data_IF_895197674806
#
_entry.id   IF_895197674806
#
_cell.length_a   1.000
_cell.length_b   1.000
_cell.length_c   1.000
_cell.angle_alpha   90.00
_cell.angle_beta   90.00
_cell.angle_gamma   90.00
#
_symmetry.space_group_name_H-M   'P 1'
#
loop_
_entity.id
_entity.type
_entity.pdbx_description
1 polymer ?
#
# COMPACT_ATOMS: atom_id res chain seq x y z
N UNK A 1 -17.34 -5.35 -30.57
CA UNK A 1 -16.74 -4.17 -29.64
C UNK A 1 -16.52 -4.25 -28.82
N UNK A 2 -15.02 -4.64 -28.34
CA UNK A 2 -14.17 -4.48 -27.29
C UNK A 2 -13.79 -3.07 -27.41
N UNK A 3 -14.02 -2.27 -25.92
CA UNK A 3 -13.33 -1.06 -26.16
C UNK A 3 -12.04 -1.25 -25.79
N UNK A 4 -11.37 -0.21 -25.75
CA UNK A 4 -9.83 -0.02 -25.75
C UNK A 4 -9.68 0.07 -24.54
N UNK A 5 -8.59 -1.03 -24.13
CA UNK A 5 -8.95 -0.96 -22.17
C UNK A 5 -7.48 0.13 -21.94
N UNK A 6 -7.98 0.73 -20.94
CA UNK A 6 -7.13 1.41 -20.08
C UNK A 6 -5.72 1.36 -20.24
N UNK A 7 -4.84 2.16 -20.07
CA UNK A 7 -3.21 1.59 -19.90
C UNK A 7 -2.85 0.85 -18.34
N UNK A 8 -4.01 1.17 -17.40
CA UNK A 8 -3.94 0.57 -16.11
C UNK A 8 -4.58 -0.55 -16.39
N UNK A 9 -5.50 -0.89 -17.40
CA UNK A 9 -6.04 -2.25 -17.40
C UNK A 9 -5.13 -3.15 -18.22
N UNK A 10 -4.83 -2.25 -19.06
CA UNK A 10 -3.70 -3.54 -19.39
C UNK A 10 -2.36 -3.49 -18.69
N UNK A 11 -1.88 -3.07 -17.87
CA UNK A 11 -0.60 -3.42 -17.18
C UNK A 11 -0.96 -4.14 -15.81
N UNK A 12 -2.45 -4.00 -15.47
CA UNK A 12 -2.92 -4.89 -14.28
C UNK A 12 -3.16 -6.82 -15.43
N UNK A 13 -3.60 -6.54 -16.46
CA UNK A 13 -3.72 -7.82 -17.29
C UNK A 13 -1.96 -8.02 -17.21
N UNK A 14 -1.31 -7.59 -17.86
CA UNK A 14 -0.02 -7.92 -18.24
C UNK A 14 0.67 -8.73 -17.14
N UNK A 15 0.17 -8.24 -15.96
CA UNK A 15 1.10 -8.18 -14.61
C UNK A 15 0.15 -9.60 -14.25
N UNK A 16 -0.58 -9.94 -14.02
CA UNK A 16 -1.78 -10.72 -13.63
C UNK A 16 -1.46 -11.70 -14.77
N UNK A 17 -0.87 -11.76 -15.86
CA UNK A 17 -0.75 -13.33 -17.01
C UNK A 17 0.68 -13.32 -16.59
N UNK A 18 1.50 -12.66 -16.08
CA UNK A 18 2.52 -13.01 -15.37
C UNK A 18 3.25 -13.71 -14.45
N UNK A 19 1.94 -13.35 -13.21
CA UNK A 19 1.62 -14.09 -11.85
C UNK A 19 0.88 -15.40 -12.33
N UNK A 20 0.07 -15.70 -13.24
CA UNK A 20 -0.81 -16.85 -13.45
C UNK A 20 0.89 -17.53 -13.92
N UNK A 21 1.31 -16.99 -14.90
CA UNK A 21 2.58 -18.05 -15.66
C UNK A 21 3.18 -18.50 -14.27
N UNK A 22 3.89 -17.77 -13.57
CA UNK A 22 4.62 -18.14 -12.73
C UNK A 22 3.78 -19.35 -11.49
N UNK A 23 2.58 -19.04 -11.05
CA UNK A 23 2.12 -20.06 -10.57
C UNK A 23 1.87 -21.35 -11.24
N UNK A 24 1.66 -21.25 -12.46
CA UNK A 24 1.84 -22.67 -13.32
C UNK A 24 2.81 -23.43 -13.26
N UNK A 25 4.28 -22.42 -13.02
CA UNK A 25 5.49 -22.85 -12.83
C UNK A 25 5.60 -23.61 -11.56
N UNK A 26 4.96 -22.86 -10.25
CA UNK A 26 5.52 -23.69 -9.07
C UNK A 26 4.70 -24.74 -8.87
N UNK A 27 3.62 -24.95 -9.78
CA UNK A 27 3.04 -26.01 -9.59
C UNK A 27 2.91 -27.30 -9.90
N UNK A 28 4.08 -26.58 -11.53
CA UNK A 28 4.58 -28.35 -12.16
C UNK A 28 5.69 -28.47 -11.42
N UNK A 29 6.41 -27.57 -10.83
CA UNK A 29 7.70 -28.03 -10.15
C UNK A 29 7.05 -28.88 -8.91
N UNK A 30 6.31 -28.31 -8.56
CA UNK A 30 5.54 -29.22 -7.45
C UNK A 30 5.17 -30.52 -7.09
N UNK A 31 4.19 -30.61 -8.57
CA UNK A 31 3.13 -32.02 -9.00
C UNK A 31 4.76 -33.16 -9.63
N UNK A 32 5.59 -32.41 -10.00
CA UNK A 32 7.05 -33.08 -11.24
C UNK A 32 8.09 -33.49 -9.71
N UNK A 33 7.71 -33.32 -8.57
CA UNK A 33 8.77 -33.25 -7.78
C UNK A 33 10.54 -32.84 -8.13
N UNK A 34 10.58 -32.37 -8.81
CA UNK A 34 11.59 -31.57 -9.39
C UNK A 34 12.57 -30.46 -8.24
N UNK A 35 13.99 -30.61 -7.75
CA UNK A 35 14.90 -30.21 -7.37
C UNK A 35 15.88 -30.14 -7.52
N UNK A 36 16.36 -28.35 -7.55
CA UNK A 36 17.46 -28.28 -8.12
C UNK A 36 17.82 -28.29 -9.33
N UNK A 37 16.97 -28.17 -10.00
CA UNK A 37 17.13 -27.98 -11.87
C UNK A 37 17.49 -26.97 -11.80
N UNK A 38 17.85 -26.77 -13.46
CA UNK A 38 17.73 -25.13 -13.73
C UNK A 38 16.22 -24.54 -14.28
N UNK A 39 15.17 -25.35 -13.95
CA UNK A 39 14.41 -24.55 -14.24
C UNK A 39 13.87 -24.24 -12.38
N UNK A 40 13.91 -24.76 -11.68
CA UNK A 40 13.79 -24.15 -10.04
C UNK A 40 14.55 -22.53 -9.92
N UNK A 41 15.94 -23.18 -10.43
CA UNK A 41 16.68 -21.52 -10.34
C UNK A 41 16.10 -20.37 -10.90
N UNK A 42 15.61 -20.61 -12.47
CA UNK A 42 15.04 -20.00 -13.06
C UNK A 42 13.56 -19.27 -12.40
N UNK A 43 13.04 -20.08 -11.76
CA UNK A 43 11.45 -19.65 -11.37
C UNK A 43 11.40 -18.27 -10.27
N UNK A 44 12.93 -18.27 -9.55
CA UNK A 44 12.60 -16.76 -8.89
C UNK A 44 12.98 -15.85 -9.66
N UNK A 45 12.86 -16.00 -11.00
CA UNK A 45 12.42 -15.01 -11.79
C UNK A 45 11.05 -14.19 -12.13
N UNK A 46 10.90 -14.06 -11.10
CA UNK A 46 9.30 -13.51 -10.31
C UNK A 46 9.36 -12.22 -10.09
N UNK A 47 10.66 -11.99 -9.57
CA UNK A 47 10.88 -10.62 -9.31
C UNK A 47 10.95 -9.97 -10.06
N UNK A 48 10.85 -9.96 -11.26
CA UNK A 48 10.25 -8.89 -12.53
C UNK A 48 8.71 -8.20 -12.60
N UNK A 49 7.90 -8.92 -11.32
CA UNK A 49 6.53 -7.97 -10.92
C UNK A 49 7.19 -7.26 -9.82
N UNK A 50 7.86 -7.35 -9.16
CA UNK A 50 8.25 -6.40 -8.29
C UNK A 50 8.95 -5.17 -9.21
N UNK A 51 9.89 -4.91 -10.08
CA UNK A 51 10.34 -4.31 -10.73
C UNK A 51 9.24 -3.27 -11.68
N UNK A 52 8.25 -4.21 -12.33
CA UNK A 52 7.68 -3.74 -13.34
C UNK A 52 6.38 -2.63 -12.44
N UNK A 53 5.82 -3.51 -11.15
CA UNK A 53 4.73 -2.66 -10.11
C UNK A 53 5.49 -1.58 -9.57
N UNK A 54 7.17 -1.56 -9.25
CA UNK A 54 7.78 -0.64 -8.86
C UNK A 54 7.85 0.84 -9.51
N UNK A 55 8.06 0.43 -11.33
CA UNK A 55 7.72 1.89 -12.35
C UNK A 55 7.22 2.43 -12.53
N UNK A 56 6.17 1.26 -12.11
CA UNK A 56 4.87 1.81 -12.64
C UNK A 56 4.33 2.91 -11.56
N UNK A 57 4.53 2.06 -10.69
CA UNK A 57 4.30 3.28 -9.18
C UNK A 57 4.83 4.58 -9.16
N UNK A 58 6.20 4.72 -9.20
CA UNK A 58 7.16 6.04 -9.04
C UNK A 58 6.83 6.54 -10.57
N UNK A 59 6.56 6.14 -11.96
CA UNK A 59 6.46 7.32 -12.83
C UNK A 59 5.35 7.61 -13.17
N UNK A 60 4.51 6.51 -12.99
CA UNK A 60 2.82 6.91 -13.27
C UNK A 60 2.11 6.99 -11.61
N UNK A 61 1.56 6.36 -10.97
CA UNK A 61 0.64 6.55 -10.18
C UNK A 61 1.41 7.77 -9.40
N UNK A 62 1.90 7.78 -8.72
CA UNK A 62 2.74 8.51 -7.57
C UNK A 62 3.09 10.18 -7.90
N UNK A 63 3.07 10.32 -9.05
CA UNK A 63 3.18 11.87 -9.83
C UNK A 63 1.63 12.12 -9.79
N UNK A 64 0.83 11.39 -10.26
CA UNK A 64 -0.87 11.58 -10.33
C UNK A 64 -1.03 11.98 -9.11
N UNK A 65 -0.91 11.36 -8.04
CA UNK A 65 -0.92 11.82 -6.90
C UNK A 65 -0.47 12.80 -6.17
N UNK A 66 0.81 13.89 -7.07
CA UNK A 66 1.93 14.86 -6.35
C UNK A 66 2.80 14.47 -6.08
N UNK A 67 3.30 12.99 -5.83
CA UNK A 67 4.28 12.73 -5.56
C UNK A 67 4.90 13.14 -4.32
N UNK A 68 5.67 13.38 -3.82
CA UNK A 68 5.87 13.49 -2.34
C UNK A 68 5.32 15.10 -1.57
N UNK A 69 4.65 15.55 -2.06
CA UNK A 69 3.47 16.69 -1.98
C UNK A 69 2.54 16.21 -1.50
N UNK A 70 1.62 14.85 -1.51
CA UNK A 70 1.02 14.73 -0.86
C UNK A 70 1.29 13.06 -0.32
N UNK A 71 0.25 12.81 0.77
CA UNK A 71 0.33 11.39 1.92
C UNK A 71 0.52 10.58 0.93
N UNK A 72 -0.93 10.49 0.17
CA UNK A 72 -0.40 8.75 -0.59
C UNK A 72 0.51 8.98 -2.03
N UNK A 73 1.04 9.98 -2.07
CA UNK A 73 1.58 9.97 -2.76
C UNK A 73 3.49 9.73 -2.52
N UNK A 74 3.34 9.97 -1.29
CA UNK A 74 4.10 9.77 -0.57
C UNK A 74 4.60 8.24 -0.02
N UNK A 75 3.06 7.33 0.10
CA UNK A 75 2.73 6.05 0.22
C UNK A 75 3.45 5.33 -0.85
N UNK A 76 2.58 5.65 -1.80
CA UNK A 76 3.41 5.04 -3.17
C UNK A 76 4.57 5.12 -3.48
N UNK A 77 4.90 5.79 -3.25
CA UNK A 77 6.58 6.69 -3.80
C UNK A 77 7.70 5.32 -2.94
N UNK A 78 7.09 5.14 -1.75
CA UNK A 78 8.19 4.14 -0.63
C UNK A 78 7.82 3.05 -1.17
N UNK A 79 5.89 2.36 -1.39
CA UNK A 79 6.42 1.11 -1.39
C UNK A 79 7.02 0.46 -3.45
N UNK A 80 6.96 1.64 -3.91
CA UNK A 80 7.17 1.02 -5.12
C UNK A 80 8.63 1.33 -5.46
N UNK A 81 9.75 2.16 -4.00
CA UNK A 81 10.88 2.31 -3.89
C UNK A 81 11.36 1.08 -3.47
N UNK A 82 10.41 0.67 -2.46
CA UNK A 82 10.60 -0.88 -2.00
C UNK A 82 10.92 -2.37 -2.98
N UNK A 83 9.60 -2.28 -3.68
CA UNK A 83 9.38 -3.21 -4.57
C UNK A 83 11.29 -3.40 -5.65
N UNK A 84 11.92 -1.93 -5.97
CA UNK A 84 12.34 -1.48 -6.56
C UNK A 84 14.09 -2.65 -6.04
N UNK A 85 14.19 -1.89 -5.13
CA UNK A 85 15.17 -2.00 -4.34
C UNK A 85 15.26 -3.59 -4.24
N UNK A 86 14.08 -4.19 -3.63
CA UNK A 86 13.71 -5.73 -3.59
C UNK A 86 14.07 -6.81 -4.74
N UNK A 87 13.64 -6.07 -6.16
CA UNK A 87 14.43 -6.55 -7.41
C UNK A 87 15.34 -6.69 -7.84
N UNK A 88 16.34 -5.45 -7.42
CA UNK A 88 17.86 -5.52 -7.05
C UNK A 88 18.19 -6.45 -6.14
N UNK A 89 17.56 -6.95 -5.47
CA UNK A 89 18.21 -8.04 -4.38
C UNK A 89 18.13 -9.31 -5.22
N UNK A 90 16.74 -9.28 -5.94
CA UNK A 90 16.58 -11.13 -6.58
C UNK A 90 17.36 -10.90 -7.66
N UNK A 91 17.79 -9.61 -8.24
CA UNK A 91 18.51 -9.63 -9.44
C UNK A 91 20.30 -10.77 -9.36
N UNK A 92 20.45 -9.96 -7.89
CA UNK A 92 21.81 -10.54 -7.16
C UNK A 92 21.62 -11.88 -7.10
N UNK A 93 20.57 -12.24 -6.49
CA UNK A 93 20.30 -13.86 -6.42
C UNK A 93 20.14 -14.83 -7.14
N UNK A 94 19.55 -14.34 -8.26
CA UNK A 94 19.66 -14.75 -9.95
C UNK A 94 20.99 -14.80 -10.08
N UNK A 95 22.35 -13.64 -10.15
CA UNK A 95 23.23 -13.42 -10.46
C UNK A 95 24.26 -15.09 -9.64
N UNK A 96 23.86 -15.07 -8.65
CA UNK A 96 24.59 -16.31 -8.02
C UNK A 96 24.19 -17.88 -8.43
N UNK A 97 22.80 -17.93 -8.45
CA UNK A 97 22.19 -19.22 -9.03
C UNK A 97 22.65 -19.51 -10.42
N UNK A 98 22.05 -18.78 -11.38
CA UNK A 98 22.58 -18.71 -12.77
C UNK A 98 23.49 -18.26 -13.45
N UNK A 99 24.29 -17.51 -12.60
CA UNK A 99 25.51 -17.11 -13.73
C UNK A 99 26.82 -17.87 -12.63
N UNK A 100 27.00 -17.32 -11.51
CA UNK A 100 27.72 -18.50 -10.94
C UNK A 100 27.89 -19.80 -10.53
N UNK A 101 26.52 -20.34 -10.11
CA UNK A 101 26.16 -21.46 -10.25
C UNK A 101 26.50 -21.79 -8.94
N UNK A 102 26.27 -21.30 -7.81
CA UNK A 102 26.61 -21.39 -6.35
C UNK A 102 25.26 -21.32 -5.83
N UNK A 103 25.19 -21.79 -4.68
CA UNK A 103 24.30 -21.42 -3.62
C UNK A 103 24.36 -20.05 -3.01
N UNK A 104 23.60 -19.48 -3.15
CA UNK A 104 23.63 -18.07 -2.30
C UNK A 104 23.80 -17.86 -1.08
N UNK A 105 25.34 -17.21 -0.33
CA UNK A 105 25.99 -17.10 0.73
C UNK A 105 25.23 -16.63 1.86
N UNK A 106 25.31 -16.73 2.73
CA UNK A 106 24.13 -16.08 3.87
C UNK A 106 25.17 -15.28 5.02
N UNK A 107 25.44 -14.22 5.68
CA UNK A 107 24.44 -12.99 4.73
C UNK A 107 25.28 -13.31 2.94
N UNK A 108 24.41 -12.27 2.17
CA UNK A 108 25.10 -11.89 1.01
C UNK A 108 24.75 -10.29 0.46
N UNK A 109 25.25 -9.82 -1.04
CA UNK A 109 24.50 -9.02 -1.65
C UNK A 109 23.42 -9.09 -1.96
N UNK A 110 22.71 -9.83 -1.89
CA UNK A 110 21.35 -9.67 -2.25
C UNK A 110 20.47 -9.35 -1.29
N UNK A 111 21.13 -9.48 0.27
CA UNK A 111 20.48 -8.87 1.32
C UNK A 111 20.51 -7.13 1.25
N UNK A 112 21.64 -6.53 1.10
CA UNK A 112 21.65 -5.29 0.53
C UNK A 112 20.54 -4.79 -0.26
N UNK A 113 19.49 -5.64 -1.25
CA UNK A 113 18.22 -5.38 -2.12
C UNK A 113 17.01 -5.72 -0.65
N UNK A 114 16.78 -7.02 -0.31
CA UNK A 114 15.62 -7.10 0.52
C UNK A 114 15.59 -6.66 1.68
N UNK A 115 16.96 -6.14 2.41
CA UNK A 115 16.83 -6.18 3.77
C UNK A 115 15.93 -4.62 4.22
N UNK A 116 16.42 -3.24 3.08
CA UNK A 116 15.96 -2.22 3.20
C UNK A 116 14.88 -2.09 2.43
N UNK A 117 14.30 -3.07 1.84
CA UNK A 117 13.13 -2.84 0.98
C UNK A 117 11.52 -2.73 2.22
N UNK A 118 12.14 -3.48 3.24
CA UNK A 118 11.07 -3.25 4.72
C UNK A 118 10.89 -2.26 5.19
N UNK A 119 11.83 -1.78 5.52
CA UNK A 119 12.47 0.00 5.92
C UNK A 119 11.49 0.91 5.20
N UNK A 120 11.49 0.62 3.16
CA UNK A 120 11.05 1.50 2.87
C UNK A 120 9.08 1.41 2.70
N UNK A 121 8.68 -0.06 2.75
CA UNK A 121 7.67 -0.59 2.57
C UNK A 121 7.10 0.06 4.24
N UNK A 122 7.88 0.22 5.35
CA UNK A 122 6.93 0.36 6.76
C UNK A 122 6.77 1.93 6.41
N UNK A 123 7.94 2.72 6.01
CA UNK A 123 7.32 3.95 5.70
C UNK A 123 6.81 4.49 4.69
N UNK A 124 6.15 3.43 3.39
CA UNK A 124 5.00 3.61 2.70
C UNK A 124 4.04 3.59 3.37
N UNK A 125 3.83 2.28 4.44
CA UNK A 125 2.43 2.03 5.34
C UNK A 125 2.38 3.42 6.46
N UNK A 126 3.50 4.11 6.96
CA UNK A 126 3.14 4.97 8.05
C UNK A 126 2.88 6.44 7.40
N UNK A 127 2.71 6.91 5.79
CA UNK A 127 2.14 7.81 4.75
C UNK A 127 1.26 7.33 4.65
N UNK A 128 0.47 6.27 4.25
CA UNK A 128 -0.29 5.64 4.03
C UNK A 128 -1.31 5.72 5.12
N UNK A 129 -1.06 5.52 6.51
CA UNK A 129 -2.29 5.88 7.79
C UNK A 129 -2.96 7.22 7.71
N UNK A 130 -1.80 8.16 7.43
CA UNK A 130 -2.07 9.95 7.33
C UNK A 130 -3.36 9.80 6.37
N UNK A 131 -3.20 9.04 4.95
CA UNK A 131 -4.27 9.21 4.23
C UNK A 131 -5.85 8.32 4.78
N UNK A 132 -5.66 6.84 5.46
CA UNK A 132 -6.78 5.98 5.52
C UNK A 132 -7.74 6.48 6.95
N UNK A 133 -7.27 7.91 7.63
CA UNK A 133 -8.06 8.08 8.86
C UNK A 133 -7.60 7.82 10.06
N UNK A 134 -6.76 6.73 10.26
CA UNK A 134 -6.16 6.04 11.09
C UNK A 134 -5.97 6.89 12.75
N UNK A 135 -5.85 8.16 12.48
CA UNK A 135 -5.84 9.40 13.63
C UNK A 135 -7.21 9.28 14.14
N UNK A 136 -8.41 9.32 13.65
CA UNK A 136 -9.44 9.61 13.94
C UNK A 136 -9.59 8.30 14.56
N UNK A 137 -9.31 7.06 13.82
CA UNK A 137 -9.61 5.60 15.03
C UNK A 137 -8.99 5.48 16.43
N UNK A 138 -7.74 6.40 16.56
CA UNK A 138 -6.97 6.56 17.47
C UNK A 138 -7.76 7.68 18.71
N UNK A 139 -8.73 7.92 18.46
CA UNK A 139 -9.45 8.78 19.38
C UNK A 139 -10.30 8.14 20.24
N UNK A 140 -10.79 6.74 19.82
CA UNK A 140 -11.73 6.21 20.64
C UNK A 140 -10.95 5.39 21.48
N UNK A 141 -11.35 4.72 22.91
CA UNK A 141 -10.83 4.03 23.54
C UNK A 141 -10.77 2.70 23.08
N UNK A 142 -11.23 2.09 22.23
CA UNK A 142 -10.64 1.29 21.02
C UNK A 142 -10.02 0.98 20.58
N UNK A 143 -9.35 2.01 19.82
CA UNK A 143 -8.08 2.29 18.71
C UNK A 143 -7.33 2.69 19.83
N UNK A 144 -7.30 3.15 20.39
CA UNK A 144 -6.21 3.04 21.93
C UNK A 144 -5.50 1.66 22.39
N UNK A 145 -6.91 0.64 22.47
CA UNK A 145 -6.61 -0.74 23.07
C UNK A 145 -5.61 -1.35 22.31
N UNK A 146 -6.18 -1.57 20.39
CA UNK A 146 -5.67 -1.98 19.53
C UNK A 146 -4.42 -1.03 19.37
N UNK A 147 -3.38 -0.46 19.67
CA UNK A 147 -2.56 0.71 19.70
C UNK A 147 -1.45 -0.34 20.44
N UNK A 148 -2.08 -0.60 21.54
CA UNK A 148 -1.56 -1.26 22.92
C UNK A 148 -1.44 -3.31 22.26
N UNK A 149 -2.63 -3.44 22.43
CA UNK A 149 -2.53 -4.99 22.45
C UNK A 149 -2.15 -5.73 21.27
N UNK A 150 -2.09 -4.94 20.03
CA UNK A 150 -2.00 -5.50 18.63
C UNK A 150 -0.15 -5.77 18.48
N UNK A 151 0.70 -4.51 18.94
CA UNK A 151 2.03 -5.04 18.90
C UNK A 151 2.21 -5.83 19.95
N UNK A 152 1.58 -6.02 21.28
CA UNK A 152 2.24 -7.09 21.96
C UNK A 152 2.06 -8.91 21.61
N UNK A 153 0.60 -9.05 20.85
CA UNK A 153 0.17 -9.91 20.31
C UNK A 153 0.63 -10.51 19.05
N UNK A 154 1.23 -9.74 18.50
CA UNK A 154 1.77 -9.54 17.39
C UNK A 154 3.50 -10.32 17.92
N UNK A 155 4.01 -9.70 18.42
CA UNK A 155 5.35 -9.48 18.85
C UNK A 155 5.31 -11.17 19.93
N UNK A 156 4.48 -11.42 20.62
CA UNK A 156 4.20 -12.49 21.36
C UNK A 156 3.97 -13.84 20.08
N UNK A 157 3.56 -13.64 19.23
CA UNK A 157 3.21 -14.62 18.08
C UNK A 157 4.23 -14.95 17.05
N UNK A 158 5.11 -13.91 16.92
CA UNK A 158 6.14 -13.91 15.63
C UNK A 158 7.15 -14.40 17.03
N UNK A 159 6.93 -14.30 18.12
CA UNK A 159 8.22 -15.07 18.61
C UNK A 159 7.99 -16.29 18.59
N UNK A 160 7.11 -16.84 19.02
CA UNK A 160 6.80 -18.11 18.97
C UNK A 160 6.94 -18.79 17.65
N UNK A 161 6.64 -18.10 16.25
CA UNK A 161 6.55 -18.86 15.08
C UNK A 161 7.54 -18.63 14.26
N UNK A 162 8.60 -17.30 14.54
CA UNK A 162 9.62 -17.32 13.67
C UNK A 162 10.93 -17.64 14.28
N UNK A 163 10.56 -17.52 15.66
CA UNK A 163 12.19 -17.88 16.97
C UNK A 163 12.48 -19.54 16.66
N UNK A 164 10.80 -19.64 17.74
CA UNK A 164 10.77 -21.39 18.35
C UNK A 164 10.43 -22.32 17.41
N UNK A 165 9.65 -21.99 16.44
CA UNK A 165 8.95 -22.83 15.11
C UNK A 165 9.67 -22.72 14.03
N UNK A 166 10.33 -21.32 13.32
CA UNK A 166 10.76 -21.54 12.12
C UNK A 166 12.38 -21.77 12.41
N UNK A 167 12.80 -21.33 13.40
CA UNK A 167 14.11 -21.58 13.81
C UNK A 167 14.53 -22.37 15.05
N UNK A 168 13.74 -23.39 15.29
CA UNK A 168 14.25 -24.34 16.79
C UNK A 168 14.50 -23.57 18.02
N UNK A 169 14.07 -22.50 18.14
CA UNK A 169 14.52 -21.51 19.64
C UNK A 169 16.24 -21.45 19.53
N UNK A 170 16.72 -21.57 18.51
CA UNK A 170 17.83 -21.24 18.89
C UNK A 170 18.27 -19.74 18.38
N UNK A 171 19.51 -19.04 18.65
CA UNK A 171 20.14 -17.72 18.62
C UNK A 171 20.96 -18.00 18.75
N UNK A 172 21.90 -18.23 17.90
CA UNK A 172 23.49 -18.32 17.40
C UNK A 172 24.27 -16.99 17.93
N UNK A 173 24.84 -16.59 18.89
CA UNK A 173 25.59 -15.48 18.87
C UNK A 173 26.96 -15.61 18.68
N UNK A 174 27.59 -16.37 18.23
CA UNK A 174 29.20 -16.91 18.26
C UNK A 174 29.37 -16.35 16.84
N UNK A 175 28.87 -15.70 16.26
CA UNK A 175 28.90 -15.55 14.75
C UNK A 175 29.38 -14.48 14.13
N UNK A 176 29.70 -13.96 13.16
CA UNK A 176 29.51 -12.63 12.39
C UNK A 176 28.76 -11.66 12.58
N UNK A 177 29.16 -10.34 13.29
CA UNK A 177 28.23 -9.06 13.49
C UNK A 177 27.13 -9.25 12.18
N UNK A 178 27.69 -9.39 11.30
CA UNK A 178 26.59 -9.15 10.22
C UNK A 178 25.58 -10.00 9.94
N UNK A 179 25.65 -11.51 10.45
CA UNK A 179 24.78 -12.42 10.00
C UNK A 179 24.06 -12.44 11.58
N UNK A 180 24.56 -11.83 12.93
CA UNK A 180 23.69 -11.77 14.20
C UNK A 180 22.67 -10.74 13.84
N UNK A 181 23.42 -9.61 12.97
CA UNK A 181 22.14 -8.09 12.38
C UNK A 181 20.76 -8.92 12.02
N UNK A 182 21.38 -9.39 10.79
CA UNK A 182 20.23 -9.98 9.72
C UNK A 182 19.53 -11.03 10.56
N UNK A 183 19.70 -11.85 11.10
CA UNK A 183 19.20 -12.92 11.99
C UNK A 183 18.31 -12.25 12.98
N UNK A 184 18.26 -10.92 13.66
CA UNK A 184 17.76 -10.58 14.28
C UNK A 184 16.84 -9.43 13.92
N UNK A 185 17.43 -8.73 12.81
CA UNK A 185 16.67 -7.51 11.44
C UNK A 185 15.56 -8.09 11.23
N UNK A 186 15.81 -9.27 10.00
CA UNK A 186 14.35 -9.55 9.28
C UNK A 186 13.24 -10.25 10.12
N UNK A 187 13.73 -11.03 11.64
CA UNK A 187 12.17 -11.16 12.34
C UNK A 187 11.31 -10.27 12.89
N UNK A 188 12.61 -8.93 13.26
CA UNK A 188 12.25 -7.88 13.59
C UNK A 188 11.16 -6.97 12.49
N UNK A 189 11.54 -6.83 11.81
CA UNK A 189 10.72 -6.10 10.12
C UNK A 189 9.95 -6.67 9.91
N UNK A 190 9.52 -8.38 9.95
CA UNK A 190 8.33 -8.73 9.58
C UNK A 190 7.22 -8.35 11.11
N UNK A 191 7.87 -8.36 12.49
CA UNK A 191 6.88 -7.81 12.92
C UNK A 191 6.29 -7.05 13.29
N UNK A 192 7.42 -5.63 12.65
CA UNK A 192 7.25 -4.04 12.86
C UNK A 192 6.13 -4.01 11.24
N UNK A 193 6.37 -4.90 10.38
CA UNK A 193 5.63 -4.55 9.13
C UNK A 193 3.95 -5.54 9.53
N UNK A 194 3.92 -6.27 9.90
CA UNK A 194 2.73 -6.85 10.17
C UNK A 194 2.03 -5.79 11.15
N UNK A 195 2.51 -5.59 12.38
CA UNK A 195 2.02 -4.35 13.46
C UNK A 195 1.09 -3.32 12.68
N UNK A 196 2.18 -2.90 11.90
CA UNK A 196 2.00 -1.24 11.28
C UNK A 196 0.55 -1.51 9.83
N UNK A 197 0.74 -2.84 9.92
CA UNK A 197 -0.76 -3.39 8.87
C UNK A 197 -1.58 -3.83 9.04
N UNK A 198 -1.71 -4.03 10.57
CA UNK A 198 -3.05 -4.54 10.78
C UNK A 198 -3.38 -3.60 12.28
N UNK A 199 -2.98 -2.75 12.64
CA UNK A 199 -3.22 -1.56 13.41
C UNK A 199 -3.99 -0.72 11.90
N UNK A 200 -3.25 0.02 10.79
CA UNK A 200 -3.62 0.65 9.50
C UNK A 200 -5.24 0.13 9.58
N UNK A 201 -5.22 -0.73 9.25
CA UNK A 201 -6.42 -1.86 9.41
C UNK A 201 -7.54 -1.55 9.92
N UNK A 202 -7.30 -1.60 11.22
CA UNK A 202 -8.17 -2.33 12.58
C UNK A 202 -8.38 -0.58 12.72
N UNK A 203 -7.47 0.37 12.84
CA UNK A 203 -7.86 1.96 12.84
C UNK A 203 -8.82 2.38 12.19
N UNK A 204 -8.83 2.28 10.81
CA UNK A 204 -9.16 3.02 9.53
C UNK A 204 -10.29 2.41 8.71
N UNK A 205 -10.61 1.25 9.51
CA UNK A 205 -11.70 0.15 8.86
C UNK A 205 -13.14 1.17 8.23
N UNK A 206 -13.23 2.00 9.52
CA UNK A 206 -15.07 2.70 9.69
C UNK A 206 -14.23 4.14 8.59
N UNK A 207 -13.28 4.43 8.73
CA UNK A 207 -13.18 5.73 7.57
C UNK A 207 -12.86 6.06 6.55
N UNK A 208 -11.98 4.78 5.54
CA UNK A 208 -11.62 4.90 4.71
C UNK A 208 -12.62 3.68 4.00
N UNK A 209 -12.54 4.32 2.92
CA UNK A 209 -14.16 3.95 2.22
C UNK A 209 -13.89 4.58 0.38
N UNK A 210 -15.32 4.27 -0.26
CA UNK A 210 -15.28 4.61 -1.57
C UNK A 210 -14.08 3.83 -2.30
N UNK A 211 -13.43 3.99 -3.58
CA UNK A 211 -12.96 3.58 -4.87
C UNK A 211 -11.54 2.63 -4.08
N UNK A 212 -10.97 3.37 -3.48
CA UNK A 212 -9.37 3.43 -2.98
C UNK A 212 -9.61 2.04 -1.60
N UNK A 213 -10.84 1.50 -1.17
CA UNK A 213 -10.71 0.73 -0.17
C UNK A 213 -10.17 -0.60 -0.58
N UNK A 214 -10.74 -1.00 -1.21
CA UNK A 214 -10.24 -2.39 -2.10
C UNK A 214 -8.53 -2.77 -2.64
N UNK A 215 -8.10 -1.68 -2.96
CA UNK A 215 -6.52 -1.37 -3.45
C UNK A 215 -5.93 -1.27 -1.83
N UNK A 216 -6.17 -0.74 -0.85
CA UNK A 216 -5.51 -0.70 0.41
C UNK A 216 -5.49 -1.78 0.77
N UNK A 217 -6.37 -2.21 1.11
CA UNK A 217 -6.93 -3.80 1.54
C UNK A 217 -5.91 -4.88 0.64
N UNK A 218 -6.01 -5.14 -0.43
CA UNK A 218 -4.93 -6.06 -1.12
C UNK A 218 -3.09 -5.55 -0.70
N UNK A 219 -3.20 -4.09 -0.56
CA UNK A 219 -1.80 -4.14 0.24
C UNK A 219 -1.61 -4.49 1.16
N UNK A 220 -2.38 -4.16 2.41
CA UNK A 220 -2.18 -4.64 3.88
C UNK A 220 -2.42 -5.70 3.83
N UNK A 221 -2.93 -6.80 3.04
CA UNK A 221 -3.39 -8.53 3.13
C UNK A 221 -1.93 -8.57 2.42
N UNK A 222 -1.31 -8.31 1.65
CA UNK A 222 0.21 -8.72 0.77
C UNK A 222 1.18 -8.57 2.34
N UNK A 223 1.61 -8.30 2.43
CA UNK A 223 2.45 -7.75 4.06
C UNK A 223 2.15 -9.39 4.97
N UNK A 224 1.21 -9.37 5.31
CA UNK A 224 0.41 -10.62 5.65
C UNK A 224 0.73 -11.98 5.37
N UNK A 225 0.58 -11.80 3.90
CA UNK A 225 1.33 -13.02 2.52
C UNK A 225 2.72 -13.22 2.83
N UNK A 226 3.53 -11.68 3.17
CA UNK A 226 4.91 -12.08 3.54
C UNK A 226 4.83 -12.38 4.12
N UNK A 227 4.68 -12.04 5.37
CA UNK A 227 4.68 -12.52 6.59
C UNK A 227 5.42 -14.22 6.90
N UNK A 228 4.07 -14.56 6.37
CA UNK A 228 4.08 -16.09 6.20
C UNK A 228 5.28 -16.84 5.24
N UNK A 229 5.52 -15.97 4.08
CA UNK A 229 6.22 -16.18 3.12
C UNK A 229 7.53 -16.72 3.66
N UNK A 230 7.97 -15.42 4.51
CA UNK A 230 9.20 -15.05 5.86
C UNK A 230 9.46 -16.29 7.01
N UNK A 231 8.32 -16.03 7.59
CA UNK A 231 8.02 -17.82 8.35
C UNK A 231 8.71 -18.97 7.50
N UNK A 232 7.56 -19.09 6.37
CA UNK A 232 8.29 -20.44 5.43
C UNK A 232 9.36 -20.46 4.79
N UNK A 233 10.07 -19.52 4.49
CA UNK A 233 11.74 -20.09 4.42
C UNK A 233 12.21 -20.15 4.80
N UNK A 234 12.24 -19.06 6.13
CA UNK A 234 13.14 -19.43 7.51
C UNK A 234 12.89 -20.90 7.92
N UNK A 235 11.65 -21.36 8.33
CA UNK A 235 10.99 -22.96 8.77
C UNK A 235 11.93 -23.95 7.56
N UNK A 236 11.60 -23.91 6.27
CA UNK A 236 12.15 -25.08 5.47
C UNK A 236 13.76 -24.53 5.34
N UNK A 237 14.00 -23.82 5.69
CA UNK A 237 15.74 -23.77 5.09
C UNK A 237 16.30 -24.28 6.31
N UNK A 238 15.55 -24.07 7.91
CA UNK A 238 16.25 -24.45 8.99
C UNK A 238 16.50 -26.26 9.13
N UNK A 239 14.81 -26.70 8.09
CA UNK A 239 14.94 -28.37 7.95
C UNK A 239 15.56 -28.52 6.97
N UNK A 240 16.45 -27.72 6.08
CA UNK A 240 17.05 -28.40 5.05
C UNK A 240 15.84 -28.70 3.65
N UNK A 241 14.48 -27.87 3.87
CA UNK A 241 13.61 -28.73 2.70
C UNK A 241 13.57 -27.80 1.85
N UNK A 242 13.95 -26.56 1.94
CA UNK A 242 13.62 -25.46 0.90
C UNK A 242 14.70 -25.78 -0.22
N UNK A 243 14.00 -25.44 -1.68
CA UNK A 243 13.89 -25.23 -2.68
C UNK A 243 13.42 -24.19 -3.59
N UNK A 244 14.31 -23.48 -4.49
CA UNK A 244 13.94 -22.94 -5.31
C UNK A 244 12.68 -22.83 -6.46
N UNK A 245 11.40 -22.39 -6.08
CA UNK A 245 10.41 -22.40 -6.67
C UNK A 245 9.22 -23.44 -5.63
N UNK A 246 9.63 -23.19 -4.52
CA UNK A 246 8.90 -24.05 -3.34
C UNK A 246 7.85 -23.06 -2.86
N UNK A 247 6.93 -23.19 -2.02
CA UNK A 247 5.60 -22.56 -1.56
C UNK A 247 5.83 -21.26 -0.81
N UNK A 248 6.71 -21.55 -0.11
CA UNK A 248 7.43 -19.75 0.35
C UNK A 248 7.86 -18.87 -0.95
N UNK A 249 8.33 -19.20 -2.16
CA UNK A 249 8.44 -18.82 -3.15
C UNK A 249 6.97 -18.04 -3.75
N UNK A 250 6.14 -19.21 -3.86
CA UNK A 250 4.95 -18.70 -4.02
C UNK A 250 3.73 -17.38 -3.05
N UNK A 251 4.23 -17.75 -2.09
CA UNK A 251 4.34 -16.59 -1.07
C UNK A 251 4.91 -15.22 -1.44
N UNK A 252 5.97 -15.01 -1.52
CA UNK A 252 7.07 -14.05 -2.06
C UNK A 252 6.08 -13.35 -3.36
N UNK A 253 6.00 -14.69 -4.55
CA UNK A 253 5.60 -13.80 -5.80
C UNK A 253 4.52 -12.99 -5.37
N UNK A 254 3.27 -14.14 -4.83
CA UNK A 254 1.79 -13.59 -4.48
C UNK A 254 1.82 -12.05 -3.73
N UNK A 255 3.25 -12.06 -2.93
CA UNK A 255 3.36 -10.55 -2.14
C UNK A 255 3.54 -10.09 -3.29
N UNK A 256 4.98 -9.87 -4.07
CA UNK A 256 4.67 -8.90 -4.86
C UNK A 256 3.87 -8.63 -6.37
N UNK A 257 3.33 -9.35 -6.52
CA UNK A 257 2.05 -9.20 -7.33
C UNK A 257 1.21 -8.44 -6.99
N UNK A 258 0.26 -8.83 -5.07
CA UNK A 258 -0.05 -7.56 -4.72
C UNK A 258 -0.07 -6.50 -4.33
N UNK A 259 1.07 -6.46 -3.72
CA UNK A 259 1.47 -4.82 -3.86
C UNK A 259 1.21 -3.90 -5.23
N UNK A 260 2.15 -4.68 -6.07
CA UNK A 260 2.15 -4.28 -7.34
C UNK A 260 0.56 -3.55 -8.30
N UNK A 261 -0.06 -4.75 -8.00
CA UNK A 261 -1.72 -4.47 -8.19
C UNK A 261 -2.38 -3.31 -7.82
N UNK A 262 -2.14 -3.48 -6.00
CA UNK A 262 -2.72 -2.85 -5.00
C UNK A 262 -2.30 -1.26 -5.89
N UNK A 263 -1.32 -1.24 -5.67
CA UNK A 263 -0.06 0.20 -6.41
C UNK A 263 -1.23 0.59 -7.80
N UNK A 264 -1.27 -0.38 -8.73
CA UNK A 264 -1.76 0.00 -9.76
C UNK A 264 -3.24 0.38 -10.01
N UNK A 265 -4.17 -0.58 -8.68
CA UNK A 265 -5.15 0.10 -8.78
C UNK A 265 -5.69 1.45 -7.49
N UNK A 266 -4.37 2.10 -7.33
CA UNK A 266 -4.53 3.34 -6.68
C UNK A 266 -4.41 4.36 -7.86
N UNK A 267 -4.28 4.13 -8.75
CA UNK A 267 -4.55 5.13 -10.16
C UNK A 267 -5.78 6.15 -9.98
N UNK A 268 -5.49 7.25 -10.11
CA UNK A 268 -6.40 8.48 -9.56
C UNK A 268 -7.20 8.09 -11.31
N UNK A 269 -6.93 8.31 -12.10
CA UNK A 269 -7.07 8.56 -13.74
C UNK A 269 -8.19 7.30 -14.24
N UNK A 270 -8.25 6.58 -13.12
CA UNK A 270 -9.48 5.33 -13.20
C UNK A 270 -10.78 6.05 -12.71
N UNK A 271 -10.70 7.25 -12.42
CA UNK A 271 -11.82 8.09 -11.40
C UNK A 271 -12.70 8.36 -12.80
N UNK A 272 -13.74 7.50 -13.23
CA UNK A 272 -14.87 8.11 -13.78
C UNK A 272 -15.56 9.03 -13.02
N UNK A 273 -15.39 10.36 -12.72
CA UNK A 273 -16.27 10.72 -11.79
C UNK A 273 -18.21 10.28 -12.60
N UNK A 274 -18.46 9.64 -12.67
CA UNK A 274 -20.05 9.55 -12.28
C UNK A 274 -20.71 10.06 -11.91
N UNK A 275 -21.22 11.20 -11.92
CA UNK A 275 -21.99 12.01 -11.54
C UNK A 275 -23.00 11.41 -10.67
N UNK A 276 -23.18 11.21 -9.23
CA UNK A 276 -25.05 10.87 -9.11
C UNK A 276 -25.62 11.77 -9.37
N UNK A 277 -26.64 11.08 -9.55
CA UNK A 277 -28.06 12.12 -10.11
C UNK A 277 -28.24 13.21 -8.94
N UNK A 278 -27.72 14.38 -9.66
CA UNK A 278 -27.74 15.70 -9.16
C UNK A 278 -28.73 15.83 -7.61
N UNK A 279 -28.66 15.38 -6.31
CA UNK A 279 -29.11 15.57 -5.92
C UNK A 279 -30.44 16.75 -5.62
N UNK A 280 -31.60 16.74 -6.22
CA UNK A 280 -32.44 18.19 -6.23
C UNK A 280 -32.65 18.03 -5.01
N UNK A 281 -32.26 19.43 -4.53
CA UNK A 281 -32.66 19.89 -2.90
C UNK A 281 -31.48 20.75 -2.73
N UNK A 282 -31.85 22.17 -2.90
CA UNK A 282 -31.60 23.34 -2.45
C UNK A 282 -30.03 23.61 -2.75
N UNK A 283 -29.75 24.80 -2.29
CA UNK A 283 -28.46 25.31 -3.31
C UNK A 283 -27.39 25.51 -2.36
N UNK A 284 -27.50 24.29 -1.25
CA UNK A 284 -26.56 24.15 -0.36
C UNK A 284 -25.41 24.17 -0.54
N UNK A 285 -24.17 25.23 0.14
CA UNK A 285 -23.26 25.70 0.38
C UNK A 285 -21.70 24.86 -0.51
N UNK A 286 -21.01 25.05 -0.86
CA UNK A 286 -19.93 24.87 -2.05
C UNK A 286 -19.08 23.78 -1.15
N UNK A 287 -18.91 24.19 -0.05
CA UNK A 287 -18.50 23.05 1.16
C UNK A 287 -19.43 21.53 1.37
N UNK A 288 -20.53 21.80 1.66
CA UNK A 288 -21.35 20.32 1.91
C UNK A 288 -20.89 19.46 0.51
N UNK A 289 -21.30 20.29 -0.98
CA UNK A 289 -21.03 19.30 -2.10
C UNK A 289 -19.84 18.98 -2.10
N UNK A 290 -18.39 19.69 -2.03
CA UNK A 290 -17.25 19.45 -2.14
C UNK A 290 -16.89 18.40 -0.88
N UNK A 291 -17.49 18.38 0.03
CA UNK A 291 -17.21 17.02 0.85
C UNK A 291 -17.89 15.46 0.57
N UNK A 292 -19.15 15.82 -0.05
CA UNK A 292 -19.62 14.75 -0.59
C UNK A 292 -19.18 14.21 -1.61
N UNK A 293 -18.65 15.35 -2.64
CA UNK A 293 -17.65 14.70 -3.63
C UNK A 293 -16.53 13.93 -3.22
N UNK A 294 -15.53 14.25 -2.35
CA UNK A 294 -14.59 13.76 -1.93
C UNK A 294 -15.01 12.88 -0.84
N UNK A 295 -15.85 12.48 -0.29
CA UNK A 295 -16.48 11.36 0.61
C UNK A 295 -17.26 10.00 -0.73
N UNK A 296 -17.35 10.36 -2.05
CA UNK A 296 -17.39 9.66 -3.10
C UNK A 296 -16.24 8.49 -3.26
N UNK A 297 -15.40 9.56 -3.11
CA UNK A 297 -13.65 9.34 -3.44
C UNK A 297 -12.62 8.25 -2.52
N UNK A 298 -12.93 9.22 -1.52
CA UNK A 298 -12.19 8.69 -0.15
C UNK A 298 -12.39 8.33 0.93
N UNK A 299 -14.01 8.10 0.72
CA UNK A 299 -15.07 7.47 2.05
C UNK A 299 -14.81 8.78 2.86
N UNK A 300 -15.40 8.09 4.38
CA UNK A 300 -15.64 9.03 5.47
C UNK A 300 -14.71 9.97 6.07
N UNK A 301 -13.28 9.12 5.32
CA UNK A 301 -12.37 10.36 6.28
C UNK A 301 -11.93 11.83 5.64
N UNK A 302 -13.14 11.79 4.55
CA UNK A 302 -13.36 13.43 3.69
C UNK A 302 -14.21 13.84 4.90
N UNK A 303 -14.95 13.96 5.89
CA UNK A 303 -15.95 14.64 6.70
C UNK A 303 -15.21 14.68 8.07
N UNK A 304 -14.22 13.78 8.04
CA UNK A 304 -13.36 13.83 10.13
C UNK A 304 -12.05 15.02 9.20
N UNK A 305 -11.80 14.95 8.05
CA UNK A 305 -10.85 15.83 7.63
C UNK A 305 -11.54 17.24 7.59
N UNK A 306 -12.75 17.31 6.91
CA UNK A 306 -13.44 18.43 7.07
C UNK A 306 -13.71 19.65 8.21
N UNK A 307 -13.90 18.43 9.40
CA UNK A 307 -14.11 18.97 10.31
C UNK A 307 -13.25 19.40 11.45
N UNK A 308 -11.96 19.34 10.50
CA UNK A 308 -10.49 20.06 11.09
C UNK A 308 -10.23 21.18 10.93
N UNK A 309 -11.28 21.61 9.72
CA UNK A 309 -10.75 23.21 9.38
C UNK A 309 -11.37 23.57 9.84
N UNK A 310 -10.62 25.02 10.08
CA UNK A 310 -11.21 26.14 10.97
C UNK A 310 -11.89 27.22 10.05
N UNK A 311 -13.73 27.30 10.90
CA UNK A 311 -14.09 28.02 9.94
C UNK A 311 -15.16 26.73 9.33
N UNK A 312 -15.09 25.45 9.48
CA UNK A 312 -16.17 24.73 8.90
C UNK A 312 -16.95 23.93 10.53
N UNK A 313 -18.40 24.06 10.50
CA UNK A 313 -18.86 23.59 11.48
C UNK A 313 -19.72 22.78 10.44
N UNK A 314 -19.82 21.03 11.03
CA UNK A 314 -20.61 19.94 10.39
C UNK A 314 -21.15 19.52 11.38
N UNK A 315 -23.04 19.25 10.34
CA UNK A 315 -23.58 18.64 11.01
C UNK A 315 -23.33 16.94 10.45
N UNK A 316 -23.19 15.69 10.76
CA UNK A 316 -23.05 14.57 10.02
C UNK A 316 -24.02 13.83 9.67
N UNK A 317 -24.78 13.92 10.81
CA UNK A 317 -26.02 13.68 11.37
C UNK A 317 -27.10 14.12 9.77
N UNK A 318 -26.97 15.18 9.92
CA UNK A 318 -27.52 15.46 8.83
C UNK A 318 -27.05 16.44 7.50
N UNK A 319 -25.45 16.32 7.09
CA UNK A 319 -24.60 16.11 5.88
C UNK A 319 -24.86 17.80 5.89
N UNK A 320 -25.02 18.21 6.75
CA UNK A 320 -25.09 19.87 6.77
C UNK A 320 -23.80 20.61 7.04
N UNK A 321 -23.36 21.78 6.15
CA UNK A 321 -21.56 22.02 6.60
C UNK A 321 -22.49 23.64 6.69
N UNK A 322 -21.36 24.20 7.71
CA UNK A 322 -22.09 25.93 7.82
C UNK A 322 -20.53 26.37 8.07
N UNK A 323 -20.47 27.55 7.54
CA UNK A 323 -19.37 28.20 6.80
C UNK A 323 -18.87 29.60 8.28
N UNK A 324 -18.27 29.84 9.02
CA UNK A 324 -17.82 30.86 9.85
C UNK A 324 -16.73 31.83 8.98
N UNK A 325 -17.16 32.96 8.96
CA UNK A 325 -15.98 33.85 8.93
C UNK A 325 -15.98 33.72 6.86
N UNK A 326 -14.89 34.16 6.55
CA UNK A 326 -14.65 34.76 5.30
C UNK A 326 -14.78 32.91 4.37
N UNK A 327 -15.68 33.08 3.67
CA UNK A 327 -15.95 31.92 2.94
C UNK A 327 -14.63 31.72 1.61
N UNK A 328 -14.28 32.31 1.16
CA UNK A 328 -13.23 32.05 0.51
C UNK A 328 -12.40 31.41 0.92
N UNK A 329 -11.49 31.60 1.76
CA UNK A 329 -10.64 31.41 2.80
C UNK A 329 -10.63 29.73 3.78
N UNK A 330 -12.17 30.15 4.29
CA UNK A 330 -12.39 28.93 4.51
C UNK A 330 -12.78 27.52 3.29
N UNK A 331 -12.74 27.75 2.33
CA UNK A 331 -13.11 26.91 1.01
C UNK A 331 -11.24 26.39 0.91
N UNK A 332 -10.28 27.48 1.11
CA UNK A 332 -9.23 27.49 0.50
C UNK A 332 -8.67 26.46 1.33
N UNK A 333 -8.81 26.39 2.71
CA UNK A 333 -8.44 25.67 3.87
C UNK A 333 -8.98 24.18 3.52
N UNK A 334 -10.04 24.13 3.37
CA UNK A 334 -10.98 22.95 2.94
C UNK A 334 -9.91 21.84 1.59
N UNK A 335 -10.01 22.79 0.65
CA UNK A 335 -9.19 22.11 -0.63
C UNK A 335 -7.82 21.75 -0.32
N UNK A 336 -6.85 22.82 0.51
CA UNK A 336 -5.64 22.82 1.04
C UNK A 336 -5.45 21.58 1.77
N UNK A 337 -6.46 21.15 2.30
CA UNK A 337 -6.09 20.19 3.47
C UNK A 337 -6.54 18.94 2.66
N UNK A 338 -7.63 18.81 1.71
CA UNK A 338 -7.51 17.57 1.14
C UNK A 338 -6.13 17.48 0.14
N UNK A 339 -5.77 18.46 -0.62
CA UNK A 339 -4.87 18.39 -2.08
C UNK A 339 -3.69 17.74 -0.54
N UNK A 340 -2.96 18.01 0.71
CA UNK A 340 -2.28 17.89 1.34
C UNK A 340 -2.22 15.79 1.24
N UNK A 341 -3.55 15.86 1.10
CA UNK A 341 -3.30 14.09 2.00
C UNK A 341 -3.43 13.31 0.35
N UNK A 342 -3.99 13.66 -1.11
CA UNK A 342 -4.70 12.84 -1.75
C UNK A 342 -4.27 13.85 -3.01
N UNK A 343 -3.66 14.99 -2.92
CA UNK A 343 -2.80 15.42 -4.29
C UNK A 343 -3.78 15.90 -4.75
N UNK A 344 -3.17 16.53 -6.32
CA UNK A 344 -4.08 16.60 -8.06
C UNK A 344 -4.85 16.14 -7.85
N UNK A 345 -5.25 15.08 -7.53
CA UNK A 345 -6.48 14.36 -7.78
C UNK A 345 -7.90 14.92 -6.94
N UNK A 346 -7.33 14.81 -5.54
CA UNK A 346 -8.20 15.59 -4.97
C UNK A 346 -8.92 16.99 -5.23
N UNK A 347 -7.91 17.82 -5.85
CA UNK A 347 -8.29 19.23 -6.57
C UNK A 347 -9.67 18.99 -7.67
N UNK A 348 -8.90 18.14 -8.48
CA UNK A 348 -9.98 17.42 -9.61
C UNK A 348 -11.05 17.36 -9.55
N UNK A 349 -11.55 16.18 -8.45
CA UNK A 349 -12.55 16.15 -7.66
C UNK A 349 -13.39 17.84 -6.62
N UNK A 350 -12.78 18.29 -6.17
CA UNK A 350 -13.11 19.64 -5.57
C UNK A 350 -13.44 20.56 -6.83
N UNK A 351 -13.02 20.78 -7.93
CA UNK A 351 -13.15 21.67 -9.38
C UNK A 351 -15.13 20.60 -9.76
N UNK A 352 -14.54 19.65 -10.19
CA UNK A 352 -15.82 19.21 -10.41
C UNK A 352 -16.92 19.17 -10.14
N UNK A 353 -16.52 19.00 -8.69
CA UNK A 353 -17.89 19.34 -7.71
C UNK A 353 -18.57 20.05 -7.46
N UNK A 354 -17.84 21.62 -7.92
CA UNK A 354 -18.54 23.17 -8.04
C UNK A 354 -18.73 23.30 -9.36
N UNK A 355 -18.73 22.63 -10.23
CA UNK A 355 -18.47 22.56 -12.05
C UNK A 355 -20.09 23.10 -12.45
N UNK A 356 -21.19 22.34 -11.66
CA UNK A 356 -22.77 22.71 -12.25
C UNK A 356 -22.83 23.82 -11.43
N UNK A 357 -22.39 24.75 -10.85
CA UNK A 357 -22.99 25.55 -9.92
C UNK A 357 -22.21 26.78 -9.53
N UNK A 358 -20.66 26.70 -10.54
CA UNK A 358 -19.80 27.73 -10.50
C UNK A 358 -20.32 29.08 -11.30
N UNK A 359 -21.45 28.73 -12.01
CA UNK A 359 -21.91 30.04 -12.83
C UNK A 359 -23.07 30.58 -11.93
N UNK A 360 -23.68 30.45 -11.19
CA UNK A 360 -24.20 30.57 -9.98
C UNK A 360 -23.67 31.26 -8.76
N UNK A 361 -22.25 31.78 -8.83
CA UNK A 361 -21.63 32.04 -7.45
C UNK A 361 -20.40 33.43 -8.16
N UNK A 362 -20.78 34.13 -7.31
CA UNK A 362 -19.81 35.38 -7.30
C UNK A 362 -18.19 34.30 -7.63
N UNK A 363 -17.48 35.59 -8.49
CA UNK A 363 -16.18 34.77 -8.76
C UNK A 363 -15.20 35.07 -6.91
N UNK A 364 -15.92 36.14 -7.00
CA UNK A 364 -14.58 36.50 -5.66
C UNK A 364 -15.07 35.72 -4.50
N UNK A 365 -15.69 34.93 -4.46
CA UNK A 365 -16.21 33.61 -3.57
C UNK A 365 -15.55 32.66 -3.45
N UNK A 366 -15.22 32.57 -5.31
CA UNK A 366 -14.46 31.15 -5.38
C UNK A 366 -13.01 31.33 -4.82
N UNK A 367 -12.62 30.19 -4.35
CA UNK A 367 -11.43 29.78 -4.56
C UNK A 367 -10.49 30.34 -5.77
N UNK A 368 -9.45 30.89 -6.51
CA UNK A 368 -8.73 31.19 -7.38
C UNK A 368 -8.42 29.61 -8.21
N UNK A 369 -7.84 28.46 -7.20
CA UNK A 369 -7.86 27.37 -7.33
C UNK A 369 -8.81 26.50 -7.90
N UNK A 370 -9.96 26.90 -7.61
CA UNK A 370 -11.28 26.38 -8.19
C UNK A 370 -11.85 26.83 -9.16
N UNK A 371 -11.50 27.84 -9.97
CA UNK A 371 -11.40 28.54 -11.78
C UNK A 371 -11.38 27.43 -12.74
#
# INVERSE_FOLDING_TARGET
MFGSLSYRQLFILLLTLIYISFLGLFLFLYISGQRDTTLNLTSNSYGIMSLLGGLYGVFVVARHWGGFKSDVGKAVTFFSIGLIVWSVGFSIYLYYNLVLQVEVPYPSWADAGFFPAYALWAIGMVMLSKATGAKFGLRKLGGKALLLLVPVSIAAASYYLLIIVARGGVVDFEQDLIKIFLDIGYPLWDVIILTIAILIYGLSYRYFGGKYRLPIYIILGSFVINYFGDFSFSYTTTIGSYYNGSFADVMFATTMYLISVGIALLDPRSVSIYLSDAVKGNQYQLASRIIKEQVAIIGPVAWGEAQEVDGLSIDVSRGEVYITGNRKEVLDRLISRYERLFGRASLEVCREAIRPVVSQIPAEEIPERLR
#
